data_IF_063224887434
#
_entry.id   IF_063224887434
#
_cell.length_a   1.000
_cell.length_b   1.000
_cell.length_c   1.000
_cell.angle_alpha   90.00
_cell.angle_beta   90.00
_cell.angle_gamma   90.00
#
_symmetry.space_group_name_H-M   'P 1'
#
loop_
_entity.id
_entity.type
_entity.pdbx_description
1 polymer ?
#
# COMPACT_ATOMS: atom_id res chain seq x y z
N UNK A 1 24.32 16.28 16.73
CA UNK A 1 22.47 15.75 17.11
C UNK A 1 21.72 15.63 15.74
N UNK A 2 21.46 14.36 15.22
CA UNK A 2 20.53 14.14 14.40
C UNK A 2 19.63 14.52 14.51
N UNK A 3 18.99 15.27 13.67
CA UNK A 3 17.83 15.77 13.51
C UNK A 3 16.75 14.74 13.27
N UNK A 4 15.50 14.72 13.41
CA UNK A 4 14.59 13.33 13.33
C UNK A 4 14.58 13.57 12.04
N UNK A 5 14.47 12.00 11.47
CA UNK A 5 13.49 11.88 10.31
C UNK A 5 12.23 12.56 10.14
N UNK A 6 12.04 13.74 9.54
CA UNK A 6 10.71 14.27 9.63
C UNK A 6 9.84 12.80 8.93
N UNK A 7 9.01 12.94 10.07
CA UNK A 7 7.81 11.98 9.49
C UNK A 7 6.95 11.83 8.80
N UNK A 8 7.49 11.18 7.73
CA UNK A 8 6.67 11.16 6.57
C UNK A 8 5.14 10.74 6.52
N UNK A 9 4.35 12.21 6.45
CA UNK A 9 3.01 12.23 6.67
C UNK A 9 2.61 10.67 5.81
N UNK A 10 1.54 10.10 6.53
CA UNK A 10 0.98 9.06 6.07
C UNK A 10 0.25 9.44 5.26
N UNK A 11 0.79 8.48 4.18
CA UNK A 11 -0.30 8.54 2.10
C UNK A 11 -0.96 7.68 2.59
N UNK A 12 -1.91 7.27 1.57
CA UNK A 12 -2.84 6.36 1.23
C UNK A 12 -2.41 5.95 -0.16
N UNK A 13 -2.20 6.50 -0.98
CA UNK A 13 -1.53 5.71 -2.16
C UNK A 13 0.19 6.14 -2.40
N UNK A 14 0.86 5.38 -3.26
CA UNK A 14 2.20 5.86 -3.30
C UNK A 14 2.76 5.02 -5.14
N UNK A 15 3.18 5.74 -5.65
CA UNK A 15 3.00 5.77 -7.41
C UNK A 15 4.22 5.52 -6.90
N UNK A 16 5.00 4.62 -7.96
CA UNK A 16 5.90 4.11 -8.38
C UNK A 16 5.94 3.72 -10.20
N UNK A 17 7.08 4.58 -10.73
CA UNK A 17 6.96 5.09 -12.27
C UNK A 17 8.17 5.13 -12.78
N UNK A 18 8.39 5.08 -13.88
CA UNK A 18 9.80 5.37 -14.81
C UNK A 18 9.27 7.38 -15.06
N UNK A 19 10.24 8.04 -15.43
CA UNK A 19 10.22 9.42 -15.59
C UNK A 19 9.22 9.44 -17.39
N UNK A 20 9.33 8.46 -17.78
CA UNK A 20 9.02 8.19 -19.18
C UNK A 20 7.73 8.07 -18.88
N UNK A 21 7.13 7.44 -18.06
CA UNK A 21 5.93 7.41 -17.70
C UNK A 21 5.15 8.28 -16.89
N UNK A 22 5.74 9.83 -16.61
CA UNK A 22 5.33 10.53 -15.66
C UNK A 22 3.85 11.08 -16.24
N UNK A 23 3.45 11.19 -17.69
CA UNK A 23 2.04 11.80 -17.96
C UNK A 23 0.83 10.49 -17.37
N UNK A 24 1.13 9.20 -17.62
CA UNK A 24 0.32 8.32 -17.26
C UNK A 24 0.28 8.17 -15.36
N UNK A 25 1.39 8.36 -14.97
CA UNK A 25 1.66 8.45 -13.51
C UNK A 25 0.30 9.87 -12.70
N UNK A 26 0.58 10.74 -13.61
CA UNK A 26 -0.39 12.53 -13.35
C UNK A 26 -1.35 12.11 -13.44
N UNK A 27 -1.60 11.40 -14.18
CA UNK A 27 -3.19 11.25 -14.62
C UNK A 27 -3.51 9.98 -13.22
N UNK A 28 -2.88 8.88 -13.20
CA UNK A 28 -3.43 8.39 -12.06
C UNK A 28 -3.39 8.86 -10.97
N UNK A 29 -2.29 9.56 -10.15
CA UNK A 29 -2.10 10.34 -9.26
C UNK A 29 -3.88 11.58 -9.08
N UNK A 30 -3.47 12.09 -10.24
CA UNK A 30 -5.05 13.17 -10.24
C UNK A 30 -6.32 12.11 -10.01
N UNK A 31 -6.41 10.85 -10.39
CA UNK A 31 -7.45 10.38 -10.67
C UNK A 31 -7.93 9.93 -8.68
N UNK A 32 -6.46 9.69 -8.43
CA UNK A 32 -6.99 8.58 -7.04
C UNK A 32 -7.17 9.91 -5.76
N UNK A 33 -6.41 10.96 -6.21
CA UNK A 33 -6.69 12.70 -5.50
C UNK A 33 -8.43 13.25 -5.24
N UNK A 34 -8.78 12.65 -6.58
CA UNK A 34 -9.94 13.35 -6.77
C UNK A 34 -11.44 12.41 -5.95
N UNK A 35 -10.80 11.31 -5.84
CA UNK A 35 -11.23 10.40 -4.83
C UNK A 35 -11.34 10.26 -3.08
N UNK A 36 -10.53 11.87 -2.72
CA UNK A 36 -10.30 11.71 -1.24
C UNK A 36 -9.25 11.24 -1.12
N UNK A 37 -8.34 10.39 -1.57
CA UNK A 37 -7.34 9.53 -1.28
C UNK A 37 -5.71 10.61 -1.52
N UNK A 38 -5.07 10.49 -0.30
CA UNK A 38 -4.03 11.26 0.00
C UNK A 38 -2.85 10.51 -1.04
N UNK A 39 -2.09 10.73 -1.94
CA UNK A 39 -0.94 10.19 -2.58
C UNK A 39 0.24 10.61 -2.11
N UNK A 40 1.26 10.21 -2.13
CA UNK A 40 2.48 10.00 -2.47
C UNK A 40 3.24 10.10 -4.36
N UNK A 41 3.66 11.63 -4.75
CA UNK A 41 3.86 11.57 -5.66
C UNK A 41 5.62 12.29 -5.97
N UNK A 42 6.73 11.19 -6.32
CA UNK A 42 8.13 11.60 -6.49
C UNK A 42 8.55 12.73 -6.94
N UNK A 43 7.41 13.66 -7.98
CA UNK A 43 8.11 14.54 -8.41
C UNK A 43 7.65 15.79 -8.02
N UNK A 44 6.70 15.69 -7.07
CA UNK A 44 6.00 16.49 -6.21
C UNK A 44 6.84 16.71 -4.47
N UNK A 45 6.72 15.60 -4.34
CA UNK A 45 7.09 14.99 -2.60
C UNK A 45 8.16 14.93 -2.41
N UNK A 46 9.06 14.65 -3.32
CA UNK A 46 10.18 13.72 -3.20
C UNK A 46 11.20 15.14 -2.56
N UNK A 47 11.78 15.35 -1.18
CA UNK A 47 12.63 16.03 -0.84
C UNK A 47 13.93 15.25 -0.23
N UNK A 48 14.96 14.61 -0.78
CA UNK A 48 15.78 13.75 -0.45
C UNK A 48 16.96 14.61 0.06
N UNK A 49 16.84 14.42 1.78
CA UNK A 49 18.03 15.03 2.54
C UNK A 49 19.54 14.42 2.33
N UNK A 50 20.33 15.38 1.78
CA UNK A 50 22.27 15.15 1.10
C UNK A 50 22.33 13.87 1.40
N UNK A 51 22.39 13.45 2.74
CA UNK A 51 22.81 11.93 3.80
C UNK A 51 21.92 10.94 3.65
N UNK A 52 20.36 10.67 2.89
CA UNK A 52 19.71 10.00 3.21
C UNK A 52 19.62 9.03 1.58
N UNK A 53 20.16 7.97 1.75
CA UNK A 53 19.99 6.73 0.42
C UNK A 53 18.62 6.70 -0.19
N UNK A 54 18.44 6.84 -1.14
CA UNK A 54 17.39 6.60 -2.14
C UNK A 54 16.61 5.36 -1.62
N UNK A 55 17.25 4.32 -1.83
CA UNK A 55 16.59 3.17 -1.42
C UNK A 55 15.77 3.52 0.02
N UNK A 56 16.60 3.48 1.34
CA UNK A 56 15.57 3.91 2.83
C UNK A 56 14.56 4.81 2.52
N UNK A 57 14.58 6.04 1.59
CA UNK A 57 13.21 6.68 1.61
C UNK A 57 12.37 6.29 0.56
N UNK A 58 12.97 5.55 -0.58
CA UNK A 58 11.50 4.53 -1.16
C UNK A 58 10.83 3.36 -0.34
N UNK A 59 11.51 2.46 0.37
CA UNK A 59 11.47 2.00 1.46
C UNK A 59 10.30 2.67 2.78
N UNK A 60 10.91 3.83 3.24
CA UNK A 60 10.31 4.41 4.32
C UNK A 60 8.59 4.98 3.42
N UNK A 61 8.68 5.40 2.50
CA UNK A 61 7.40 5.83 1.50
C UNK A 61 6.75 4.64 1.41
N UNK A 62 6.87 3.44 0.88
CA UNK A 62 6.22 2.23 0.20
C UNK A 62 5.39 2.14 1.98
N UNK A 63 6.09 2.03 3.06
CA UNK A 63 6.23 1.28 4.51
C UNK A 63 5.01 2.18 5.20
N UNK A 64 5.08 4.01 5.17
CA UNK A 64 3.72 4.57 4.89
C UNK A 64 2.60 4.84 3.89
N UNK A 65 2.92 3.78 3.38
CA UNK A 65 1.08 3.72 2.44
C UNK A 65 0.86 2.88 2.58
N UNK A 66 -1.11 2.87 2.58
CA UNK A 66 -1.63 2.22 2.86
C UNK A 66 -1.72 0.60 1.18
N UNK A 67 -1.64 1.61 0.15
CA UNK A 67 -1.59 1.16 -1.18
C UNK A 67 -0.20 1.78 -1.51
N UNK A 68 0.34 0.45 -3.04
CA UNK A 68 1.37 0.80 -4.10
C UNK A 68 1.17 0.66 -5.15
N UNK A 69 1.00 1.50 -5.55
CA UNK A 69 0.45 1.21 -6.88
C UNK A 69 1.92 1.60 -7.90
N UNK A 70 2.33 0.63 -9.01
CA UNK A 70 3.23 0.20 -9.70
C UNK A 70 3.06 0.42 -11.36
N UNK A 71 3.57 1.41 -11.86
CA UNK A 71 3.06 1.32 -13.39
C UNK A 71 4.66 0.85 -13.98
N UNK A 72 3.95 -0.70 -14.74
CA UNK A 72 5.15 -1.85 -15.50
C UNK A 72 5.01 -1.17 -16.63
N UNK A 73 6.11 -0.62 -17.36
CA UNK A 73 6.02 -0.08 -18.70
C UNK A 73 7.45 -0.71 -19.28
N UNK A 74 7.72 -0.90 -20.34
CA UNK A 74 9.20 -0.97 -21.11
C UNK A 74 9.83 -0.05 -20.78
N UNK A 75 9.89 1.32 -20.43
CA UNK A 75 11.06 2.02 -19.79
C UNK A 75 11.33 1.77 -18.54
N UNK A 76 10.02 1.00 -17.55
CA UNK A 76 10.55 0.56 -16.05
C UNK A 76 11.16 -0.40 -15.87
N UNK A 77 10.49 -1.43 -17.01
CA UNK A 77 12.06 -2.72 -17.11
C UNK A 77 13.27 -2.17 -17.74
N UNK A 78 13.23 -1.66 -18.78
CA UNK A 78 14.59 -1.68 -19.24
C UNK A 78 15.37 -0.28 -18.18
N UNK A 79 14.60 0.79 -17.38
CA UNK A 79 15.43 1.55 -16.68
C UNK A 79 15.76 1.14 -15.21
N UNK A 80 15.72 0.04 -14.70
CA UNK A 80 16.49 -0.56 -13.39
C UNK A 80 15.12 -0.14 -12.64
N UNK A 81 13.79 -0.42 -12.79
CA UNK A 81 12.64 -0.13 -12.00
C UNK A 81 12.18 -1.51 -11.21
N UNK A 82 12.86 -2.49 -11.41
CA UNK A 82 13.39 -4.07 -10.49
C UNK A 82 13.00 -3.80 -9.41
N UNK A 83 14.16 -3.06 -9.28
CA UNK A 83 14.71 -2.99 -7.72
C UNK A 83 13.34 -2.13 -6.77
N UNK A 84 12.66 -0.93 -7.30
CA UNK A 84 11.54 -0.11 -6.76
C UNK A 84 10.81 -1.10 -5.96
N UNK A 85 9.98 -2.36 -7.58
CA UNK A 85 9.38 -3.17 -7.66
C UNK A 85 9.69 -4.54 -6.52
N UNK A 86 10.60 -4.65 -6.14
CA UNK A 86 10.90 -6.09 -5.19
C UNK A 86 11.07 -5.00 -4.04
N UNK A 87 11.47 -4.04 -3.94
CA UNK A 87 11.20 -3.34 -2.02
C UNK A 87 9.61 -2.89 -2.12
N UNK A 88 8.69 -2.82 -3.06
CA UNK A 88 7.46 -2.69 -2.80
C UNK A 88 6.43 -4.04 -2.70
N UNK A 89 7.05 -4.67 -3.04
CA UNK A 89 6.70 -6.12 -3.33
C UNK A 89 7.33 -6.98 -1.22
N UNK A 90 8.64 -6.52 -1.24
CA UNK A 90 9.03 -7.39 0.45
C UNK A 90 8.30 -6.57 1.38
N UNK A 91 7.87 -5.06 1.07
CA UNK A 91 7.04 -4.07 2.14
C UNK A 91 5.46 -4.34 2.32
N UNK A 92 5.24 -4.92 0.85
CA UNK A 92 4.11 -5.80 1.03
C UNK A 92 3.36 -7.13 1.87
N UNK A 93 4.51 -8.22 1.92
CA UNK A 93 4.44 -9.33 2.11
C UNK A 93 4.93 -8.98 3.76
N UNK A 94 5.52 -8.26 4.44
CA UNK A 94 5.96 -8.00 5.81
C UNK A 94 4.76 -7.07 6.04
N UNK A 95 3.40 -6.80 5.59
CA UNK A 95 2.28 -5.72 6.19
C UNK A 95 1.63 -6.71 5.89
N UNK A 96 0.45 -7.22 6.33
CA UNK A 96 -1.12 -8.04 5.94
C UNK A 96 -2.15 -7.16 5.42
N UNK A 97 -1.84 -5.50 6.01
CA UNK A 97 -2.74 -4.86 5.44
C UNK A 97 -2.42 -3.87 3.93
N UNK A 98 -0.87 -3.90 3.61
CA UNK A 98 -0.78 -3.45 2.23
C UNK A 98 -1.29 -4.27 0.96
N UNK A 99 -1.74 -2.65 0.16
CA UNK A 99 -2.00 -3.26 -1.28
C UNK A 99 -0.94 -3.08 -2.06
N UNK A 100 -0.45 -4.05 -3.07
CA UNK A 100 0.30 -3.81 -4.12
C UNK A 100 -0.45 -3.88 -5.35
N UNK A 101 -0.37 -2.81 -6.75
CA UNK A 101 -1.41 -2.84 -7.59
C UNK A 101 -0.01 -2.58 -8.92
N UNK A 102 -0.11 -3.25 -9.59
CA UNK A 102 0.52 -3.33 -10.91
C UNK A 102 -0.33 -3.16 -12.07
N UNK A 103 0.19 -1.57 -12.67
CA UNK A 103 -0.68 -1.43 -13.41
C UNK A 103 0.43 -1.72 -14.76
N UNK A 104 -0.20 -2.68 -15.94
CA UNK A 104 0.62 -3.10 -17.16
C UNK A 104 0.37 -2.36 -18.04
N UNK A 105 1.54 -1.64 -18.73
CA UNK A 105 1.29 -1.26 -19.94
C UNK A 105 1.56 -2.10 -21.12
N UNK A 106 0.58 -2.04 -22.03
CA UNK A 106 0.28 -2.96 -23.16
C UNK A 106 2.14 -3.04 -23.97
N UNK A 107 2.23 -4.37 -23.69
CA UNK A 107 3.51 -5.35 -24.70
C UNK A 107 4.39 -5.65 -23.33
N UNK A 108 4.33 -5.48 -22.02
CA UNK A 108 4.62 -5.61 -20.94
C UNK A 108 4.12 -6.93 -20.27
N UNK A 109 5.33 -8.43 -20.18
CA UNK A 109 4.96 -8.94 -19.19
C UNK A 109 5.61 -8.80 -17.95
N UNK A 110 4.38 -8.92 -16.57
CA UNK A 110 4.84 -8.83 -15.45
C UNK A 110 5.82 -9.38 -15.17
N UNK A 111 7.10 -9.06 -14.44
CA UNK A 111 8.03 -10.00 -13.90
C UNK A 111 7.31 -10.87 -12.71
N UNK A 112 8.16 -11.71 -13.05
CA UNK A 112 7.44 -13.19 -11.81
C UNK A 112 7.30 -12.70 -10.33
N UNK A 113 7.94 -11.45 -9.95
CA UNK A 113 7.56 -11.35 -8.60
C UNK A 113 6.11 -11.01 -8.43
N UNK A 114 5.32 -10.34 -9.20
CA UNK A 114 4.16 -9.86 -9.05
C UNK A 114 3.14 -11.19 -8.96
N UNK A 115 3.42 -12.44 -9.22
CA UNK A 115 2.23 -13.23 -8.72
C UNK A 115 1.84 -13.18 -8.10
N UNK A 116 1.71 -12.66 -6.76
CA UNK A 116 1.05 -12.10 -5.46
C UNK A 116 0.15 -10.91 -5.63
N UNK A 117 0.55 -9.95 -6.17
CA UNK A 117 0.19 -8.79 -6.70
C UNK A 117 -1.23 -8.38 -7.63
N UNK A 118 -2.24 -7.51 -7.27
CA UNK A 118 -3.34 -7.21 -8.06
C UNK A 118 -2.98 -6.29 -9.37
N UNK A 119 -3.45 -6.65 -10.70
CA UNK A 119 -2.92 -6.67 -11.47
C UNK A 119 -3.87 -5.92 -12.49
N UNK A 120 -3.73 -4.65 -13.23
CA UNK A 120 -4.37 -3.86 -13.92
C UNK A 120 -4.00 -3.31 -15.05
N UNK A 121 -4.44 -4.02 -16.60
CA UNK A 121 -3.67 -3.33 -17.69
C UNK A 121 -4.28 -2.03 -18.04
N UNK A 122 -3.74 -1.47 -18.70
CA UNK A 122 -3.68 -0.30 -19.35
C UNK A 122 -2.93 -0.74 -21.21
N UNK A 123 -4.06 -0.07 -21.99
CA UNK A 123 -4.02 -0.58 -23.55
C UNK A 123 -4.06 0.91 -24.18
N UNK A 124 -3.76 2.20 -23.63
CA UNK A 124 -4.01 3.45 -24.00
C UNK A 124 -5.96 3.76 -23.23
N UNK A 125 -6.40 3.07 -22.53
CA UNK A 125 -7.68 3.50 -22.34
C UNK A 125 -7.55 4.20 -21.20
N UNK A 126 -7.95 5.44 -20.82
CA UNK A 126 -7.60 6.43 -19.54
C UNK A 126 -8.80 6.15 -18.89
N UNK A 127 -9.99 6.31 -19.16
CA UNK A 127 -10.94 6.11 -18.31
C UNK A 127 -11.19 4.82 -17.46
N UNK A 128 -11.07 3.60 -18.26
CA UNK A 128 -11.37 2.40 -18.09
C UNK A 128 -10.13 1.84 -17.42
N UNK A 129 -9.03 2.35 -16.89
CA UNK A 129 -7.80 2.02 -16.41
C UNK A 129 -8.12 2.78 -14.61
N UNK A 130 -8.66 4.47 -15.28
CA UNK A 130 -8.94 4.68 -13.80
C UNK A 130 -10.12 3.93 -12.79
N UNK A 131 -10.91 3.67 -13.71
CA UNK A 131 -12.59 3.11 -13.30
C UNK A 131 -11.61 1.61 -12.33
N UNK A 132 -11.15 0.52 -13.06
CA UNK A 132 -9.91 -0.62 -12.61
C UNK A 132 -9.42 -0.29 -11.41
N UNK A 133 -8.45 0.84 -11.41
CA UNK A 133 -7.40 1.21 -10.83
C UNK A 133 -8.39 1.18 -9.51
N UNK A 134 -9.63 2.25 -9.56
CA UNK A 134 -10.00 2.45 -8.73
C UNK A 134 -11.05 1.80 -7.42
N UNK A 135 -11.78 0.96 -8.37
CA UNK A 135 -12.20 -0.67 -7.57
C UNK A 135 -11.48 -1.40 -7.06
N UNK A 136 -10.66 -1.12 -7.38
CA UNK A 136 -9.00 -2.09 -6.45
C UNK A 136 -8.46 -1.85 -5.28
N UNK A 137 -8.39 0.15 -5.76
CA UNK A 137 -8.00 0.62 -4.39
C UNK A 137 -8.92 1.28 -3.34
N UNK A 138 -9.92 1.16 -3.56
CA UNK A 138 -11.24 1.39 -3.02
C UNK A 138 -11.76 0.03 -2.15
N UNK A 139 -11.87 -0.75 -3.25
CA UNK A 139 -12.30 -2.08 -2.22
C UNK A 139 -11.31 -3.07 -0.84
N UNK A 140 -9.66 -2.23 -1.47
CA UNK A 140 -8.98 -2.83 -0.66
C UNK A 140 -9.06 -1.66 0.86
N UNK A 141 -9.19 -0.39 0.21
CA UNK A 141 -9.01 0.43 1.85
C UNK A 141 -10.49 0.04 2.72
N UNK A 142 -11.61 -0.01 1.77
CA UNK A 142 -12.79 -0.24 2.60
C UNK A 142 -12.99 -1.52 3.23
N UNK A 143 -12.49 -2.57 3.05
CA UNK A 143 -12.66 -4.04 3.65
C UNK A 143 -11.66 -3.72 4.81
N UNK A 144 -10.17 -3.20 4.75
CA UNK A 144 -9.52 -2.85 5.81
C UNK A 144 -9.98 -1.97 7.15
N UNK A 145 -11.07 -0.84 6.56
CA UNK A 145 -12.09 -0.29 7.66
C UNK A 145 -13.14 -1.26 8.57
N UNK A 146 -13.65 -1.99 7.73
CA UNK A 146 -14.79 -2.47 8.07
C UNK A 146 -14.13 -3.99 9.21
N UNK A 147 -13.09 -4.40 9.08
CA UNK A 147 -12.61 -5.30 9.60
C UNK A 147 -11.77 -4.51 10.71
N UNK A 148 -11.90 -3.11 11.22
CA UNK A 148 -11.62 -2.40 12.38
C UNK A 148 -12.95 -2.45 12.77
N UNK A 149 -13.66 -2.14 12.25
CA UNK A 149 -15.03 -0.98 12.95
C UNK A 149 -16.25 -2.91 13.81
N UNK A 150 -15.59 -3.69 13.01
CA UNK A 150 -16.33 -5.10 13.81
C UNK A 150 -15.54 -5.48 15.53
N UNK A 151 -14.59 -5.04 15.90
CA UNK A 151 -13.55 -4.86 16.54
C UNK A 151 -14.35 -4.37 17.73
N UNK A 152 -14.84 -2.92 17.44
CA UNK A 152 -15.29 -1.72 18.28
C UNK A 152 -16.84 -2.00 18.58
N UNK A 153 -17.99 -2.89 17.92
CA UNK A 153 -18.93 -2.79 18.14
C UNK A 153 -19.44 -4.00 19.26
N UNK A 154 -18.45 -4.78 19.83
CA UNK A 154 -18.25 -6.00 20.60
C UNK A 154 -18.31 -5.43 22.07
N UNK A 155 -18.98 -3.77 22.51
CA UNK A 155 -18.81 -4.12 23.85
C UNK A 155 -20.61 -4.55 24.45
N UNK A 156 -19.94 -5.32 25.23
CA UNK A 156 -21.20 -5.20 25.99
C UNK A 156 -21.82 -4.39 27.01
N UNK A 157 -22.97 -3.99 26.89
CA UNK A 157 -23.81 -3.23 27.99
C UNK A 157 -23.44 -3.77 29.64
N UNK A 158 -23.50 -2.15 30.38
CA UNK A 158 -22.67 -2.15 31.85
C UNK A 158 -24.30 -2.64 32.37
N UNK A 159 -23.97 -4.18 32.73
CA UNK A 159 -25.32 -4.70 33.45
C UNK A 159 -25.08 -5.60 34.23
N UNK A 160 -24.47 -4.93 35.83
CA UNK A 160 -24.89 -5.83 37.59
C UNK A 160 -24.48 -7.12 37.41
N UNK A 161 -23.55 -7.39 38.31
CA UNK A 161 -23.25 -7.49 39.95
C UNK A 161 -21.93 -8.27 40.05
N UNK A 162 -21.11 -7.27 41.08
CA UNK A 162 -20.23 -8.29 41.59
C UNK A 162 -19.53 -9.50 42.16
N UNK A 163 -17.92 -9.27 41.83
CA UNK A 163 -17.65 -9.51 42.86
C UNK A 163 -15.89 -9.39 42.63
N UNK A 164 -14.83 -8.50 43.73
CA UNK A 164 -14.16 -8.58 43.95
C UNK A 164 -13.04 -9.30 44.18
N UNK A 165 -11.92 -9.31 43.52
CA UNK A 165 -10.76 -9.43 43.80
C UNK A 165 -9.72 -9.09 43.08
N UNK A 166 -8.24 -8.97 43.35
CA UNK A 166 -7.20 -8.01 43.30
C UNK A 166 -6.78 -9.84 42.57
N UNK A 167 -5.52 -8.93 41.46
CA UNK A 167 -4.02 -9.30 41.28
C UNK A 167 -4.13 -9.05 39.87
N UNK A 168 -2.92 -7.92 39.49
CA UNK A 168 -1.76 -8.27 38.23
C UNK A 168 -2.36 -8.38 37.00
N UNK A 169 -2.47 -6.89 36.17
CA UNK A 169 -2.48 -6.75 34.86
C UNK A 169 -1.52 -7.30 33.75
N UNK A 170 -1.43 -8.79 33.39
CA UNK A 170 -1.22 -8.85 32.11
C UNK A 170 -1.94 -9.40 31.19
N UNK A 171 -2.76 -9.09 30.37
CA UNK A 171 -3.67 -9.97 29.33
C UNK A 171 -2.67 -10.36 28.21
N UNK A 172 -2.32 -11.30 28.28
CA UNK A 172 -1.65 -12.32 27.19
C UNK A 172 -2.70 -12.73 25.95
N UNK A 173 -3.11 -11.84 25.19
CA UNK A 173 -3.63 -12.28 23.89
C UNK A 173 -3.08 -13.55 22.86
N UNK A 174 -3.69 -14.37 23.69
CA UNK A 174 -3.37 -15.93 22.82
C UNK A 174 -4.07 -15.72 21.36
N UNK A 175 -3.46 -15.77 20.43
CA UNK A 175 -3.96 -15.73 19.15
C UNK A 175 -3.96 -16.74 18.50
N UNK A 176 -4.98 -18.18 18.96
CA UNK A 176 -5.18 -19.34 18.16
C UNK A 176 -5.19 -19.45 16.78
N UNK A 177 -3.97 -19.23 15.86
CA UNK A 177 -3.80 -20.07 14.44
C UNK A 177 -5.23 -20.89 14.09
N UNK A 178 -5.84 -20.65 13.18
CA UNK A 178 -6.28 -21.90 12.42
C UNK A 178 -6.74 -20.98 10.86
N UNK A 179 -6.24 -21.92 10.34
CA UNK A 179 -6.81 -21.39 8.57
C UNK A 179 -5.37 -21.64 8.01
N UNK A 180 -5.58 -22.06 6.57
CA UNK A 180 -5.84 -23.46 6.02
C UNK A 180 -4.90 -22.97 4.54
N UNK A 181 -3.68 -23.40 4.31
CA UNK A 181 -3.27 -23.80 3.03
C UNK A 181 -3.77 -25.09 2.20
N UNK A 182 -4.60 -24.88 1.55
CA UNK A 182 -5.45 -25.77 0.75
C UNK A 182 -4.36 -25.13 -0.68
N UNK A 183 -3.73 -26.13 -1.30
CA UNK A 183 -3.23 -26.55 -2.26
C UNK A 183 -3.71 -27.81 -3.39
N UNK A 184 -4.50 -27.19 -4.08
CA UNK A 184 -4.91 -27.67 -5.21
C UNK A 184 -3.75 -27.97 -6.55
#
# INVERSE_FOLDING_TARGET
MVAPIQHLVKKDVTFVYHSRDLELARFLVFSVERHNYSTFFRHRDAFIQPDQLITDWVENTMRNSRAIVVIISDPFMRGGGLLDLEIAMVTAAQSQDKLVVAVICQGCDPPGLLAAARTVSFNGDFDRLKGDLMKVIQGHISSAQTSTERVHESQPTPGSNRQADRDSGTYYVRYKRTCCLTFS
#
